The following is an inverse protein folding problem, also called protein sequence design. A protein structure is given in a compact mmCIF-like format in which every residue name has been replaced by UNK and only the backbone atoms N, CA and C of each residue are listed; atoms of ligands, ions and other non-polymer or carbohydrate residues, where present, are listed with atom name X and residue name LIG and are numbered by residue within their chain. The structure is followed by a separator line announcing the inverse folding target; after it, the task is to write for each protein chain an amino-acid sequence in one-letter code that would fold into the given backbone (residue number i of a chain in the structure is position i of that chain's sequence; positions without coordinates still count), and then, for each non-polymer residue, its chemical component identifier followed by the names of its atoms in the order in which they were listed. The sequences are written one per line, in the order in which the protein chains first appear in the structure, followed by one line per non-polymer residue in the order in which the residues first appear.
data_IF_182350076145
#
_entry.id   IF_182350076145
#
_cell.length_a   1.000
_cell.length_b   1.000
_cell.length_c   1.000
_cell.angle_alpha   90.00
_cell.angle_beta   90.00
_cell.angle_gamma   90.00
#
_symmetry.space_group_name_H-M   'P 1'
#
loop_
_entity.id
_entity.type
_entity.pdbx_description
1 polymer ?
#
# COMPACT_ATOMS: atom_id res chain seq x y z
N UNK A 1 12.95 -12.79 -2.30
CA UNK A 1 12.02 -13.64 -1.99
C UNK A 1 10.69 -12.45 -1.06
N UNK A 2 9.87 -12.47 -1.85
CA UNK A 2 8.54 -12.07 -1.38
C UNK A 2 8.40 -11.99 0.71
N UNK A 3 8.50 -11.19 1.42
CA UNK A 3 8.49 -11.79 2.62
C UNK A 3 6.88 -11.88 3.60
N UNK A 4 5.98 -11.01 2.82
CA UNK A 4 4.85 -10.70 2.98
C UNK A 4 3.98 -10.02 1.88
N UNK A 5 2.64 -10.55 1.78
CA UNK A 5 1.96 -9.93 0.91
C UNK A 5 0.39 -9.86 1.76
N UNK A 6 -0.03 -8.63 1.49
CA UNK A 6 -1.50 -7.68 2.21
C UNK A 6 -2.05 -7.43 1.51
N UNK A 7 -3.33 -7.81 1.25
CA UNK A 7 -4.61 -7.29 0.42
C UNK A 7 -5.92 -7.53 1.28
N UNK A 8 -6.95 -6.84 0.41
CA UNK A 8 -7.99 -6.70 0.62
C UNK A 8 -9.17 -6.40 -0.06
N UNK A 9 -8.73 -7.20 -1.32
CA UNK A 9 -9.81 -7.60 -2.37
C UNK A 9 -9.46 -6.85 -3.94
N UNK A 10 -9.44 -5.31 -3.62
CA UNK A 10 -9.25 -4.48 -4.39
C UNK A 10 -7.84 -4.23 -4.72
N UNK A 11 -6.75 -4.30 -3.42
CA UNK A 11 -5.91 -3.75 -3.23
C UNK A 11 -4.12 -4.86 -2.73
N UNK A 12 -3.31 -5.08 -3.50
CA UNK A 12 -2.13 -6.01 -3.26
C UNK A 12 -1.13 -5.49 -3.34
N UNK A 13 -0.29 -5.31 -2.30
CA UNK A 13 0.95 -4.92 -1.68
C UNK A 13 1.92 -6.21 -1.56
N UNK A 14 2.97 -6.05 -2.03
CA UNK A 14 4.21 -7.72 -1.53
C UNK A 14 5.44 -6.31 -1.33
N UNK A 15 5.82 -7.01 0.11
CA UNK A 15 6.67 -6.60 0.75
C UNK A 15 7.98 -7.16 0.64
N UNK A 16 9.51 -7.09 0.68
CA UNK A 16 10.40 -8.33 0.90
C UNK A 16 10.90 -8.13 2.29
N UNK A 17 11.60 -8.92 2.50
CA UNK A 17 12.60 -9.08 4.16
C UNK A 17 13.43 -8.13 4.48
N UNK A 18 13.58 -7.04 3.74
CA UNK A 18 14.12 -5.36 4.55
C UNK A 18 12.58 -4.58 4.28
N UNK A 19 11.77 -4.99 4.44
CA UNK A 19 10.52 -4.02 4.56
C UNK A 19 10.08 -3.18 2.94
N UNK A 20 10.97 -3.52 1.81
CA UNK A 20 10.29 -2.22 0.91
C UNK A 20 9.44 -2.85 0.01
N UNK A 21 8.35 -2.08 -0.45
CA UNK A 21 7.78 -2.25 -1.16
C UNK A 21 7.76 -2.70 -2.35
N UNK A 22 7.57 -3.89 -3.20
CA UNK A 22 8.10 -4.87 -4.48
C UNK A 22 6.88 -4.54 -5.53
N UNK A 23 5.47 -5.14 -4.97
CA UNK A 23 4.94 -4.69 -6.11
C UNK A 23 3.19 -4.19 -5.35
N UNK A 24 2.55 -3.37 -6.64
CA UNK A 24 1.72 -2.72 -5.59
C UNK A 24 0.52 -2.94 -7.35
N UNK A 25 -0.70 -3.06 -6.79
CA UNK A 25 -1.67 -3.75 -7.67
C UNK A 25 -2.69 -3.23 -7.21
N UNK A 26 -3.99 -2.36 -8.19
CA UNK A 26 -4.77 -1.64 -7.63
C UNK A 26 -5.21 -1.47 -9.38
N UNK A 27 -6.83 -1.89 -9.10
CA UNK A 27 -7.88 -2.12 -8.22
C UNK A 27 -7.70 -3.76 -8.53
N UNK A 28 -7.26 -4.92 -9.35
CA UNK A 28 -7.37 -5.79 -9.00
C UNK A 28 -5.49 -6.14 -9.16
N UNK A 29 -5.40 -7.28 -8.57
CA UNK A 29 -4.40 -8.52 -8.73
C UNK A 29 -3.98 -8.58 -10.23
N UNK A 30 -2.82 -8.52 -10.84
CA UNK A 30 -2.70 -9.38 -12.56
C UNK A 30 -3.03 -8.24 -13.24
N UNK A 31 -3.41 -6.42 -13.11
CA UNK A 31 -3.10 -5.49 -13.61
C UNK A 31 -2.13 -4.81 -13.45
N UNK A 32 -1.52 -3.78 -14.18
CA UNK A 32 -0.33 -2.83 -14.21
C UNK A 32 0.30 -2.93 -12.85
N UNK A 33 1.41 -3.29 -12.86
CA UNK A 33 2.38 -2.95 -10.89
C UNK A 33 2.37 -1.61 -11.21
N UNK A 34 2.27 -0.53 -10.21
CA UNK A 34 2.29 0.96 -10.37
C UNK A 34 3.52 1.03 -9.35
N UNK A 35 4.38 0.29 -9.00
CA UNK A 35 5.92 0.12 -8.38
C UNK A 35 6.88 1.22 -9.24
N UNK A 36 6.39 0.98 -10.35
CA UNK A 36 7.24 1.38 -11.43
C UNK A 36 8.58 0.54 -11.62
N UNK A 37 8.91 -0.54 -11.68
CA UNK A 37 10.10 -1.50 -12.35
C UNK A 37 10.96 -1.10 -10.80
N UNK A 38 12.13 -0.33 -11.65
CA UNK A 38 12.78 0.24 -11.04
C UNK A 38 13.18 1.34 -9.59
N UNK A 39 12.21 1.61 -9.11
CA UNK A 39 11.78 2.53 -8.12
C UNK A 39 11.56 1.54 -7.13
N UNK A 40 12.74 2.22 -5.96
CA UNK A 40 12.11 1.43 -4.24
C UNK A 40 11.44 2.30 -3.39
N UNK A 41 10.31 1.42 -3.22
CA UNK A 41 9.18 2.31 -2.00
C UNK A 41 10.07 1.95 -0.62
N UNK A 42 10.24 2.40 0.30
CA UNK A 42 11.38 2.70 1.19
C UNK A 42 10.24 2.95 2.18
N UNK A 43 9.87 2.19 3.48
CA UNK A 43 9.27 2.11 4.54
C UNK A 43 10.46 2.41 5.84
N UNK A 44 10.10 3.88 6.89
CA UNK A 44 10.39 4.49 7.65
C UNK A 44 9.51 4.62 8.72
N UNK A 45 10.43 5.23 10.02
CA UNK A 45 10.21 5.96 10.78
C UNK A 45 10.55 7.03 11.19
N UNK A 46 9.96 8.43 11.34
CA UNK A 46 10.51 9.60 11.70
C UNK A 46 9.87 9.88 12.69
N UNK A 47 10.82 10.20 13.74
CA UNK A 47 10.78 10.59 14.59
C UNK A 47 12.06 12.17 15.28
N UNK A 48 11.63 12.58 16.07
CA UNK A 48 12.79 13.65 16.46
C UNK A 48 13.66 14.60 15.23
N UNK A 49 13.05 15.03 14.62
CA UNK A 49 13.64 15.91 13.56
C UNK A 49 14.63 14.37 12.31
N UNK A 50 14.43 12.98 12.70
CA UNK A 50 15.42 12.43 12.03
C UNK A 50 14.39 11.20 11.25
N UNK A 51 14.65 10.57 10.14
CA UNK A 51 14.09 10.18 9.47
C UNK A 51 14.90 8.16 9.29
N UNK A 52 14.69 7.17 10.06
CA UNK A 52 15.06 6.46 9.91
C UNK A 52 14.55 5.40 9.12
N UNK A 53 15.13 4.75 8.10
CA UNK A 53 14.88 3.18 7.03
C UNK A 53 15.10 2.04 7.69
N UNK A 54 13.75 1.38 7.54
CA UNK A 54 14.03 0.60 8.02
C UNK A 54 15.14 -0.74 7.42
N UNK A 55 15.38 -0.48 6.03
CA UNK A 55 16.36 -1.32 5.05
C UNK A 55 17.46 -0.72 5.07
N UNK A 56 17.93 0.09 6.17
CA UNK A 56 19.34 0.71 6.01
C UNK A 56 19.97 0.75 7.68
N UNK A 57 19.05 0.89 8.31
CA UNK A 57 19.20 1.14 9.77
C UNK A 57 19.33 -0.21 10.66
N UNK A 58 20.20 -1.11 10.77
CA UNK A 58 20.38 -2.04 11.29
C UNK A 58 19.86 -2.31 12.73
N UNK A 59 19.72 -1.07 13.36
CA UNK A 59 18.70 -1.34 14.77
C UNK A 59 17.36 -2.00 14.90
N UNK A 60 16.66 -1.97 13.73
CA UNK A 60 15.58 -2.55 13.25
C UNK A 60 15.79 -4.04 12.91
N UNK A 61 14.92 -4.55 13.91
CA UNK A 61 14.61 -6.17 13.85
C UNK A 61 13.57 -5.95 12.88
N UNK A 62 13.18 -6.69 11.47
CA UNK A 62 12.14 -7.41 10.65
C UNK A 62 11.24 -8.93 11.37
N UNK A 63 10.58 -8.83 11.74
CA UNK A 63 9.51 -9.97 12.13
C UNK A 63 8.61 -10.22 11.32
N UNK A 64 8.33 -11.40 10.22
CA UNK A 64 7.42 -11.21 9.32
C UNK A 64 6.71 -12.57 10.01
N UNK A 65 5.45 -12.49 10.66
CA UNK A 65 4.99 -13.79 10.80
C UNK A 65 4.06 -13.87 10.29
N UNK A 66 3.09 -14.95 9.37
CA UNK A 66 1.83 -15.09 8.99
C UNK A 66 1.58 -15.90 9.60
N UNK A 67 -0.01 -16.07 10.40
CA UNK A 67 -0.52 -17.57 10.38
C UNK A 67 -0.65 -18.85 9.18
N UNK A 68 -0.31 -19.79 9.63
CA UNK A 68 -0.29 -20.55 8.69
C UNK A 68 -1.83 -20.84 7.41
N UNK A 69 -2.56 -20.54 7.85
CA UNK A 69 -4.00 -20.25 7.39
C UNK A 69 -4.52 -18.54 7.25
N UNK A 70 -3.69 -17.59 7.78
CA UNK A 70 -4.04 -16.40 7.32
C UNK A 70 -4.09 -16.11 5.95
N UNK A 71 -4.36 -15.94 5.08
CA UNK A 71 -5.38 -15.12 4.05
C UNK A 71 -6.47 -14.30 4.46
N UNK A 72 -6.08 -13.66 5.79
CA UNK A 72 -6.66 -12.48 6.13
C UNK A 72 -6.92 -11.22 5.30
N UNK A 73 -8.23 -11.71 4.06
CA UNK A 73 -8.53 -10.68 3.60
C UNK A 73 -9.69 -9.88 4.42
N UNK A 74 -9.32 -9.09 4.98
CA UNK A 74 -10.20 -8.31 5.73
C UNK A 74 -10.94 -7.18 5.21
N UNK A 75 -11.93 -7.01 4.82
CA UNK A 75 -12.59 -5.79 3.85
C UNK A 75 -12.81 -4.94 4.98
N UNK A 76 -11.61 -3.72 4.94
CA UNK A 76 -12.13 -2.73 5.65
C UNK A 76 -12.69 -1.80 4.42
N UNK A 77 -13.85 -1.58 4.25
CA UNK A 77 -14.46 -1.05 3.36
C UNK A 77 -14.39 0.69 3.67
N UNK A 78 -13.33 1.59 3.37
CA UNK A 78 -13.15 2.79 3.51
C UNK A 78 -14.25 3.19 2.06
N UNK A 79 -15.27 4.12 2.54
CA UNK A 79 -15.68 4.82 1.79
C UNK A 79 -14.90 5.51 1.29
N UNK A 80 -15.04 6.63 0.29
CA UNK A 80 -14.28 7.10 -0.98
C UNK A 80 -14.49 8.55 0.28
N UNK A 81 -13.49 9.40 0.37
CA UNK A 81 -13.81 10.73 0.90
C UNK A 81 -14.65 11.20 0.39
N UNK A 82 -15.66 12.15 0.84
CA UNK A 82 -16.73 12.93 0.36
C UNK A 82 -16.10 14.04 -0.37
N UNK A 83 -15.60 14.01 -1.50
CA UNK A 83 -15.43 15.09 -2.63
C UNK A 83 -16.59 15.56 -2.78
N UNK A 84 -17.21 16.38 -1.56
CA UNK A 84 -18.34 17.65 -2.06
C UNK A 84 -18.62 17.23 -3.51
N UNK A 85 -19.88 17.07 -4.54
CA UNK A 85 -20.04 17.49 -5.75
C UNK A 85 -20.78 18.23 -4.91
N UNK A 86 -20.48 19.62 -5.58
CA UNK A 86 -21.57 20.89 -5.87
C UNK A 86 -22.46 20.38 -7.12
N UNK A 87 -23.71 20.13 -7.06
CA UNK A 87 -24.44 19.87 -8.10
C UNK A 87 -24.34 20.76 -9.24
N UNK A 88 -23.56 20.05 -10.58
CA UNK A 88 -23.66 21.12 -11.60
C UNK A 88 -24.88 21.64 -12.20
N UNK A 89 -24.84 23.18 -11.61
CA UNK A 89 -26.32 23.52 -12.18
C UNK A 89 -26.40 23.21 -13.94
N UNK A 90 -27.65 22.79 -14.34
CA UNK A 90 -27.94 22.43 -15.42
C UNK A 90 -28.40 23.31 -16.60
N UNK A 91 -27.59 24.24 -17.06
CA UNK A 91 -27.90 25.38 -17.97
C UNK A 91 -29.08 25.00 -18.70
N UNK A 92 -30.28 25.44 -18.77
CA UNK A 92 -31.03 25.49 -20.26
C UNK A 92 -31.10 26.60 -20.89
N UNK A 93 -31.01 26.51 -22.69
CA UNK A 93 -30.00 27.66 -22.94
C UNK A 93 -29.54 27.17 -24.17
N UNK A 94 -30.30 26.84 -25.85
CA UNK A 94 -31.88 27.49 -26.00
C UNK A 94 -31.93 27.08 -26.94
#
# INVERSE_FOLDING_TARGET
MRALILGNGSLLVTLDATGEVRDLYFPHAGLENHTGGDTRHRIGVYCDGALSWLSEDPRWEIQVSCEEDSLEQREFNIPPPDYGHEPRRTGAGD
#
